data_IF_659894560657
#
_entry.id   IF_659894560657
#
_cell.length_a   1.000
_cell.length_b   1.000
_cell.length_c   1.000
_cell.angle_alpha   90.00
_cell.angle_beta   90.00
_cell.angle_gamma   90.00
#
_symmetry.space_group_name_H-M   'P 1'
#
loop_
_entity.id
_entity.type
_entity.pdbx_description
1 polymer ?
#
# COMPACT_ATOMS: atom_id res chain seq x y z
N UNK A 1 39.31 -23.82 10.85
CA UNK A 1 38.02 -23.57 10.20
C UNK A 1 36.95 -22.26 10.69
N UNK A 2 37.04 -21.18 9.71
CA UNK A 2 36.81 -19.55 10.25
C UNK A 2 35.37 -20.05 10.45
N UNK A 3 34.53 -19.92 11.38
CA UNK A 3 32.97 -19.41 11.61
C UNK A 3 32.71 -18.27 10.52
N UNK A 4 32.26 -18.62 9.77
CA UNK A 4 31.30 -17.31 9.00
C UNK A 4 30.67 -16.53 9.90
N UNK A 5 31.47 -15.69 10.51
CA UNK A 5 29.71 -14.74 11.16
C UNK A 5 28.74 -14.36 10.00
N UNK A 6 27.38 -14.85 9.73
CA UNK A 6 26.88 -14.86 9.83
C UNK A 6 25.79 -13.18 9.33
N UNK A 7 25.46 -12.35 8.16
CA UNK A 7 24.62 -11.44 8.47
C UNK A 7 23.27 -11.32 9.33
N UNK A 8 23.39 -10.64 9.86
CA UNK A 8 21.32 -10.21 10.55
C UNK A 8 20.73 -11.09 9.39
N UNK A 9 20.71 -10.16 8.08
CA UNK A 9 19.83 -10.67 7.34
C UNK A 9 19.60 -12.42 6.67
N UNK A 10 21.17 -12.72 6.63
CA UNK A 10 21.44 -14.36 6.31
C UNK A 10 20.48 -15.25 7.63
N UNK A 11 21.02 -14.85 8.88
CA UNK A 11 20.14 -15.14 10.33
C UNK A 11 18.67 -15.41 10.12
N UNK A 12 18.04 -14.18 9.51
CA UNK A 12 16.76 -14.21 9.46
C UNK A 12 16.28 -14.84 8.62
N UNK A 13 16.50 -14.97 7.62
CA UNK A 13 16.44 -15.61 6.44
C UNK A 13 16.41 -17.16 6.51
N UNK A 14 17.46 -17.78 7.31
CA UNK A 14 17.73 -18.86 7.87
C UNK A 14 16.63 -19.28 8.76
N UNK A 15 16.27 -18.19 9.79
CA UNK A 15 14.94 -18.07 10.87
C UNK A 15 13.99 -18.22 10.49
N UNK A 16 13.52 -17.54 9.50
CA UNK A 16 12.01 -17.65 8.21
C UNK A 16 12.00 -18.88 8.03
N UNK A 17 13.16 -19.46 7.10
CA UNK A 17 12.97 -20.82 6.29
C UNK A 17 12.62 -21.87 7.66
N UNK A 18 13.07 -21.57 8.67
CA UNK A 18 13.10 -23.04 9.46
C UNK A 18 12.14 -22.81 10.71
N UNK A 19 10.87 -21.96 10.28
CA UNK A 19 9.63 -21.89 10.87
C UNK A 19 8.94 -21.71 9.63
N UNK A 20 8.97 -21.90 8.72
CA UNK A 20 8.18 -21.98 6.90
C UNK A 20 7.22 -20.47 7.29
N UNK A 21 8.30 -19.89 7.33
CA UNK A 21 7.96 -18.17 7.38
C UNK A 21 7.93 -17.14 5.74
N UNK A 22 6.98 -16.74 5.33
CA UNK A 22 7.23 -15.97 4.79
C UNK A 22 7.23 -14.46 5.05
N UNK A 23 7.98 -13.51 4.33
CA UNK A 23 8.70 -12.14 4.85
C UNK A 23 8.04 -11.46 3.48
N UNK A 24 7.44 -10.58 3.70
CA UNK A 24 6.74 -9.21 3.18
C UNK A 24 7.09 -8.20 3.01
N UNK A 25 7.45 -7.55 2.36
CA UNK A 25 7.91 -6.04 2.95
C UNK A 25 7.08 -5.38 1.48
N UNK A 26 7.00 -4.04 2.56
CA UNK A 26 6.13 -3.09 1.39
C UNK A 26 6.92 -2.04 0.37
N UNK A 27 6.62 -1.67 -1.20
CA UNK A 27 7.54 -0.97 -1.50
C UNK A 27 8.40 0.22 -0.87
N UNK A 28 7.67 0.80 0.17
CA UNK A 28 7.80 1.95 0.86
C UNK A 28 9.36 1.61 1.90
N UNK A 29 9.33 -0.09 3.01
CA UNK A 29 9.97 -0.03 3.49
C UNK A 29 11.37 0.64 3.29
N UNK A 30 12.05 0.59 4.39
CA UNK A 30 13.80 0.60 3.77
C UNK A 30 14.49 -0.65 3.03
N UNK A 31 15.70 0.03 2.46
CA UNK A 31 16.54 -0.58 1.83
C UNK A 31 16.77 -2.10 2.14
N UNK A 32 17.15 -2.57 4.26
CA UNK A 32 17.72 -3.37 4.32
C UNK A 32 16.57 -4.54 4.82
N UNK A 33 15.56 -3.59 4.74
CA UNK A 33 13.80 -4.96 5.06
C UNK A 33 13.61 -5.17 3.65
N UNK A 34 13.43 -4.65 2.89
CA UNK A 34 13.33 -4.88 1.39
C UNK A 34 14.25 -6.02 0.76
N UNK A 35 15.59 -6.11 1.26
CA UNK A 35 16.40 -6.99 0.70
C UNK A 35 16.30 -8.52 1.70
N UNK A 36 16.07 -8.25 2.31
CA UNK A 36 15.32 -9.77 3.72
C UNK A 36 14.22 -10.36 3.06
N UNK A 37 13.29 -9.57 2.20
CA UNK A 37 12.16 -9.76 1.91
C UNK A 37 11.65 -11.48 0.89
N UNK A 38 10.99 -12.25 1.26
CA UNK A 38 10.76 -13.08 -0.19
C UNK A 38 9.99 -12.54 -1.19
N UNK A 39 9.06 -11.34 -0.96
CA UNK A 39 8.35 -10.62 -1.88
C UNK A 39 8.53 -9.14 -1.62
N UNK A 40 8.36 -8.56 -2.73
CA UNK A 40 8.06 -7.01 -2.00
C UNK A 40 7.23 -6.55 -3.28
N UNK A 41 6.40 -5.36 -2.84
CA UNK A 41 5.47 -5.00 -3.84
C UNK A 41 3.97 -3.76 -3.08
N UNK A 42 3.11 -4.06 -3.61
CA UNK A 42 1.83 -3.70 -2.89
C UNK A 42 1.06 -4.46 -2.41
N UNK A 43 0.14 -4.10 -1.15
CA UNK A 43 0.03 -4.69 0.12
C UNK A 43 -0.98 -5.60 -0.53
N UNK A 44 -2.10 -5.53 -1.17
CA UNK A 44 -2.81 -6.13 -1.51
C UNK A 44 -2.53 -7.70 -2.10
N UNK A 45 -1.39 -7.49 -3.27
CA UNK A 45 -0.92 -8.57 -4.26
C UNK A 45 -0.17 -9.03 -3.36
N UNK A 46 0.75 -8.84 -2.32
CA UNK A 46 1.41 -9.18 -1.77
C UNK A 46 0.89 -10.48 -1.01
N UNK A 47 -0.36 -9.98 -0.15
CA UNK A 47 -1.04 -10.64 0.64
C UNK A 47 -1.56 -12.06 -0.07
N UNK A 48 -2.41 -11.79 -1.37
CA UNK A 48 -2.65 -13.06 -2.55
C UNK A 48 -1.86 -13.92 -2.38
N UNK A 49 -0.48 -12.73 -2.74
CA UNK A 49 0.62 -14.44 -3.21
C UNK A 49 0.89 -15.01 -2.10
N UNK A 50 1.20 -14.92 -1.02
CA UNK A 50 1.14 -15.21 0.61
C UNK A 50 0.47 -16.54 0.29
N UNK A 51 -1.15 -16.33 0.16
CA UNK A 51 -1.90 -17.23 0.56
C UNK A 51 -1.59 -18.37 -0.32
N UNK A 52 -0.91 -18.11 -1.47
CA UNK A 52 -1.11 -18.87 -2.28
C UNK A 52 0.44 -19.77 -1.95
N UNK A 53 0.98 -19.75 -0.93
CA UNK A 53 2.14 -20.57 -0.44
C UNK A 53 1.94 -21.28 0.50
N UNK A 54 2.91 -22.08 0.59
CA UNK A 54 2.58 -23.54 1.27
C UNK A 54 3.06 -22.86 3.38
N UNK A 55 3.50 -21.38 3.23
CA UNK A 55 4.16 -20.93 4.82
C UNK A 55 3.43 -20.86 5.49
N UNK A 56 3.43 -21.31 6.78
CA UNK A 56 2.45 -21.51 8.23
C UNK A 56 2.30 -19.53 8.58
N UNK A 57 3.31 -18.95 8.06
CA UNK A 57 3.54 -17.85 8.77
C UNK A 57 3.74 -16.61 7.91
N UNK A 58 3.22 -15.48 7.80
CA UNK A 58 3.20 -14.38 7.31
C UNK A 58 4.29 -13.47 7.76
N UNK A 59 5.05 -13.00 7.63
CA UNK A 59 5.70 -11.32 8.51
C UNK A 59 5.48 -10.33 7.36
N UNK A 60 4.88 -9.71 7.94
CA UNK A 60 4.16 -8.38 7.40
C UNK A 60 5.04 -7.43 7.79
N UNK A 61 6.03 -6.92 7.04
CA UNK A 61 7.01 -5.53 6.84
C UNK A 61 5.92 -3.97 6.18
N UNK A 62 5.17 -3.54 6.93
CA UNK A 62 4.21 -2.63 6.73
C UNK A 62 3.63 -1.95 7.64
N UNK A 63 2.39 -1.85 7.47
CA UNK A 63 1.80 -0.58 8.78
C UNK A 63 0.62 -1.79 8.82
N UNK A 64 -0.32 -1.43 9.96
CA UNK A 64 -1.22 -2.56 10.63
C UNK A 64 -2.40 -3.03 9.91
N UNK A 65 -3.11 -2.00 8.97
CA UNK A 65 -3.87 -2.52 8.04
C UNK A 65 -3.46 -2.85 7.38
N UNK A 66 -2.48 -3.53 6.27
CA UNK A 66 -1.64 -4.92 5.71
C UNK A 66 -1.67 -5.78 6.42
N UNK A 67 -1.04 -5.96 7.51
CA UNK A 67 -1.27 -7.15 8.22
C UNK A 67 -2.58 -7.28 8.48
N UNK A 68 -3.31 -6.61 8.96
CA UNK A 68 -4.94 -7.09 9.07
C UNK A 68 -5.43 -7.38 7.49
N UNK A 69 -5.30 -6.82 6.30
CA UNK A 69 -5.48 -7.45 5.13
C UNK A 69 -4.95 -8.81 5.02
N UNK A 70 -3.68 -9.15 5.37
CA UNK A 70 -3.26 -10.58 4.94
C UNK A 70 -3.70 -11.35 6.32
N UNK A 71 -4.14 -11.03 7.62
CA UNK A 71 -4.71 -11.91 8.29
C UNK A 71 -6.21 -12.08 8.06
N UNK A 72 -6.85 -11.07 7.30
CA UNK A 72 -8.03 -11.35 6.48
C UNK A 72 -8.26 -12.51 5.60
N UNK A 73 -7.28 -12.38 4.42
CA UNK A 73 -7.16 -13.21 3.17
C UNK A 73 -6.43 -14.10 3.93
N UNK A 74 -5.45 -15.05 4.29
CA UNK A 74 -5.21 -15.61 5.17
C UNK A 74 -5.46 -15.80 6.40
N UNK A 75 -6.74 -16.43 6.82
CA UNK A 75 -7.04 -16.98 8.31
C UNK A 75 -6.35 -18.32 8.79
N UNK A 76 -6.14 -19.03 8.10
CA UNK A 76 -5.48 -20.45 8.46
C UNK A 76 -3.89 -20.19 8.66
N UNK A 77 -3.33 -19.17 8.53
CA UNK A 77 -1.80 -18.69 8.55
C UNK A 77 -1.92 -17.63 9.80
N UNK A 78 -0.54 -17.57 10.48
CA UNK A 78 0.11 -16.97 11.52
C UNK A 78 0.49 -16.09 10.85
N UNK A 79 -0.21 -14.87 10.82
CA UNK A 79 0.09 -12.94 10.79
C UNK A 79 0.90 -12.49 11.64
N UNK A 80 2.31 -12.32 11.45
CA UNK A 80 2.80 -11.51 12.59
C UNK A 80 3.50 -9.99 11.94
N UNK A 81 3.49 -8.93 12.56
CA UNK A 81 3.70 -7.58 12.22
C UNK A 81 5.03 -7.41 13.21
N UNK A 82 6.02 -7.17 12.56
CA UNK A 82 7.36 -6.75 13.35
C UNK A 82 6.97 -5.72 14.27
N UNK A 83 6.88 -4.69 13.78
CA UNK A 83 6.31 -3.53 14.69
C UNK A 83 5.10 -3.14 14.71
N UNK A 84 4.65 -3.20 16.47
CA UNK A 84 3.13 -2.93 16.00
C UNK A 84 2.82 -1.40 16.50
N UNK A 85 3.66 -0.47 16.28
CA UNK A 85 3.74 1.03 16.13
C UNK A 85 3.97 1.65 14.96
N UNK A 86 3.91 0.64 13.73
CA UNK A 86 3.74 0.78 12.79
C UNK A 86 1.85 1.04 11.94
N UNK A 87 1.66 2.28 11.94
CA UNK A 87 0.09 3.07 11.63
C UNK A 87 0.14 3.51 10.09
N UNK A 88 -1.29 3.95 10.28
CA UNK A 88 -1.27 4.80 8.91
C UNK A 88 -1.80 6.14 8.66
N UNK A 89 -2.11 6.74 9.55
CA UNK A 89 -2.61 8.43 9.79
C UNK A 89 -4.08 8.43 8.77
N UNK A 90 -3.91 8.56 8.08
CA UNK A 90 -4.94 7.88 7.07
C UNK A 90 -6.15 7.43 6.83
N UNK A 91 -5.58 5.95 7.74
CA UNK A 91 -6.64 4.82 8.12
C UNK A 91 -7.33 4.94 8.98
N UNK A 92 -7.02 6.04 9.95
CA UNK A 92 -7.63 5.91 11.12
C UNK A 92 -8.51 7.49 11.35
N UNK A 93 -8.11 8.19 9.66
CA UNK A 93 -9.04 9.15 9.73
C UNK A 93 -10.76 8.74 9.27
N UNK A 94 -10.50 7.43 9.50
CA UNK A 94 -12.40 7.15 9.13
C UNK A 94 -12.47 5.76 10.35
N UNK A 95 -13.53 5.79 11.41
CA UNK A 95 -13.73 4.77 11.94
C UNK A 95 -15.21 3.96 10.85
N UNK A 96 -15.43 3.25 11.44
CA UNK A 96 -17.07 2.56 11.31
C UNK A 96 -18.01 2.33 11.48
N UNK A 97 -18.19 3.62 12.55
CA UNK A 97 -19.56 4.21 12.97
C UNK A 97 -19.36 5.57 12.65
N UNK A 98 -18.60 6.55 12.32
CA UNK A 98 -18.87 7.57 11.20
C UNK A 98 -18.95 7.15 10.04
N UNK A 99 -18.97 5.93 9.32
CA UNK A 99 -18.54 5.83 7.67
C UNK A 99 -20.07 4.98 7.94
N UNK A 100 -20.61 4.29 8.95
CA UNK A 100 -22.22 4.05 8.66
C UNK A 100 -23.24 5.12 8.54
N UNK A 101 -23.13 5.84 9.70
CA UNK A 101 -23.41 7.60 9.86
C UNK A 101 -23.67 7.67 8.50
N UNK A 102 -22.49 8.01 8.22
CA UNK A 102 -22.33 8.66 6.38
C UNK A 102 -22.74 8.05 5.40
N UNK A 103 -22.98 6.86 5.53
CA UNK A 103 -23.41 5.89 4.71
C UNK A 103 -24.96 6.06 4.46
N UNK A 104 -25.94 6.16 6.17
CA UNK A 104 -27.42 6.83 6.41
C UNK A 104 -28.09 8.02 5.89
N UNK A 105 -27.18 8.88 6.03
CA UNK A 105 -26.90 10.72 5.68
C UNK A 105 -26.62 10.23 4.16
N UNK A 106 -26.08 9.77 3.21
CA UNK A 106 -26.13 9.63 1.91
C UNK A 106 -27.73 8.59 1.27
N UNK A 107 -28.40 8.57 2.23
CA UNK A 107 -29.68 7.46 1.77
C UNK A 107 -29.06 5.94 1.26
N UNK A 108 -28.04 5.60 1.77
CA UNK A 108 -27.41 3.90 2.04
C UNK A 108 -26.87 3.92 0.68
N UNK A 109 -26.05 4.68 0.15
CA UNK A 109 -25.63 4.37 -1.43
C UNK A 109 -24.05 3.94 -1.29
N UNK A 110 -23.54 2.57 -2.31
CA UNK A 110 -22.52 2.66 -2.15
C UNK A 110 -21.72 3.11 -1.27
N UNK A 111 -20.77 2.20 -0.55
CA UNK A 111 -19.22 2.35 -0.08
C UNK A 111 -18.42 2.02 -0.42
N UNK A 112 -17.22 2.72 -1.43
CA UNK A 112 -16.01 2.02 -1.69
C UNK A 112 -14.93 2.68 -0.80
N UNK A 113 -13.99 1.48 -0.25
CA UNK A 113 -13.29 2.10 0.85
C UNK A 113 -11.70 1.40 0.36
N UNK A 114 -11.09 2.90 0.29
CA UNK A 114 -9.35 2.00 -0.10
C UNK A 114 -9.47 1.11 0.93
N UNK A 115 -8.13 0.03 0.70
CA UNK A 115 -7.53 -0.75 1.75
C UNK A 115 -6.71 0.32 2.83
N UNK A 116 -6.35 1.12 2.71
CA UNK A 116 -5.88 1.45 3.76
C UNK A 116 -6.79 2.20 4.42
N UNK A 117 -7.21 1.22 5.63
CA UNK A 117 -8.63 1.57 6.57
C UNK A 117 -8.40 0.28 7.30
N UNK A 118 -8.74 0.11 8.31
CA UNK A 118 -8.80 -0.86 9.43
C UNK A 118 -10.01 -1.89 8.68
N UNK A 119 -9.43 -3.06 9.51
CA UNK A 119 -10.55 -4.28 8.91
C UNK A 119 -11.59 -4.13 9.72
N UNK A 120 -12.43 -3.16 10.75
CA UNK A 120 -13.74 -3.06 10.91
C UNK A 120 -14.05 -1.89 10.32
N UNK A 121 -13.90 -0.80 9.16
CA UNK A 121 -13.98 -0.23 8.52
C UNK A 121 -14.42 -0.88 7.24
N UNK A 122 -13.39 -1.97 6.78
CA UNK A 122 -13.69 -2.63 6.15
C UNK A 122 -15.03 -3.65 6.00
N UNK A 123 -14.96 -3.52 7.01
CA UNK A 123 -16.38 -4.87 7.45
C UNK A 123 -18.04 -4.45 7.43
N UNK A 124 -18.08 -2.68 7.29
CA UNK A 124 -18.80 -1.77 6.83
C UNK A 124 -19.06 -1.37 5.33
N UNK A 125 -18.02 -1.46 4.71
CA UNK A 125 -17.94 -0.85 3.49
C UNK A 125 -18.59 -2.60 2.38
N UNK A 126 -19.14 -1.89 1.27
CA UNK A 126 -19.21 -2.68 -0.03
C UNK A 126 -18.64 -3.42 -0.44
N UNK A 127 -17.78 -2.44 -1.16
CA UNK A 127 -16.39 -2.90 -1.31
C UNK A 127 -15.21 -2.50 -1.25
N UNK A 128 -14.26 -2.90 -1.15
CA UNK A 128 -12.89 -2.32 -1.10
C UNK A 128 -12.06 -1.92 -2.75
N UNK A 129 -10.97 -0.97 -2.21
CA UNK A 129 -10.35 -0.60 -3.69
C UNK A 129 -8.41 -0.44 -3.53
N UNK A 130 -7.45 -0.38 -4.27
CA UNK A 130 -6.47 0.24 -4.65
C UNK A 130 -6.07 1.16 -5.72
N UNK A 131 -5.24 2.06 -4.94
CA UNK A 131 -4.68 3.05 -5.87
C UNK A 131 -4.69 2.18 -7.49
N UNK A 132 -4.15 0.95 -7.65
CA UNK A 132 -4.41 0.52 -8.96
C UNK A 132 -5.65 -0.25 -9.72
N UNK A 133 -6.38 0.26 -9.13
CA UNK A 133 -7.82 -0.57 -9.84
C UNK A 133 -9.00 0.61 -9.61
N UNK A 134 -9.03 1.47 -8.39
CA UNK A 134 -10.22 2.30 -8.36
C UNK A 134 -11.16 2.78 -9.55
N UNK A 135 -10.40 3.04 -10.42
CA UNK A 135 -10.78 3.78 -11.86
C UNK A 135 -12.41 2.22 -12.13
N UNK A 136 -11.35 0.96 -12.18
CA UNK A 136 -11.85 -0.33 -12.44
C UNK A 136 -13.04 -0.27 -11.26
N UNK A 137 -12.75 -0.54 -10.29
CA UNK A 137 -14.08 -0.51 -9.12
C UNK A 137 -15.05 0.07 -9.35
N UNK A 138 -15.32 2.12 -9.36
CA UNK A 138 -16.02 2.48 -9.46
C UNK A 138 -16.79 2.26 -10.73
N UNK A 139 -16.06 2.09 -11.79
CA UNK A 139 -17.06 1.41 -13.08
C UNK A 139 -17.84 0.31 -12.75
N UNK A 140 -17.20 0.09 -12.56
CA UNK A 140 -17.94 -1.90 -12.27
C UNK A 140 -19.22 -1.86 -11.56
N UNK A 141 -19.21 -0.56 -10.29
CA UNK A 141 -20.79 -0.78 -9.78
C UNK A 141 -22.04 -0.39 -10.69
N UNK A 142 -22.92 -0.77 -10.26
CA UNK A 142 -24.30 -0.46 -11.20
C UNK A 142 -24.42 1.03 -10.67
N UNK A 143 -24.89 1.44 -9.60
CA UNK A 143 -24.96 2.75 -8.79
C UNK A 143 -23.90 4.26 -9.88
N UNK A 144 -24.58 4.75 -10.19
CA UNK A 144 -24.69 6.09 -10.31
C UNK A 144 -23.68 6.86 -9.17
N UNK A 145 -24.12 6.74 -7.90
CA UNK A 145 -23.37 7.66 -7.17
C UNK A 145 -23.09 6.91 -5.71
N UNK A 146 -21.95 7.56 -5.09
CA UNK A 146 -21.20 6.51 -4.29
C UNK A 146 -20.33 7.41 -3.37
N UNK A 147 -20.10 6.81 -1.83
CA UNK A 147 -18.98 7.06 -1.31
C UNK A 147 -17.71 6.52 -1.13
N UNK A 148 -16.88 7.44 -1.16
CA UNK A 148 -15.48 6.85 -1.53
C UNK A 148 -14.59 7.44 -0.08
N UNK A 149 -13.48 6.39 0.41
CA UNK A 149 -13.25 6.36 1.82
C UNK A 149 -11.92 5.81 1.98
N UNK A 150 -10.91 6.14 2.69
CA UNK A 150 -10.69 7.49 3.56
C UNK A 150 -10.07 8.93 2.46
N UNK A 151 -9.12 8.45 1.25
CA UNK A 151 -8.47 9.54 0.87
C UNK A 151 -9.53 10.54 -0.35
N UNK A 152 -9.58 11.39 -0.20
CA UNK A 152 -10.07 12.63 -0.90
C UNK A 152 -9.61 12.63 -2.04
N UNK A 153 -8.22 12.33 -2.53
CA UNK A 153 -7.42 12.75 -3.80
C UNK A 153 -7.44 11.95 -4.03
N UNK A 154 -7.45 10.45 -4.11
CA UNK A 154 -8.00 9.47 -4.75
C UNK A 154 -9.23 9.54 -5.07
N UNK A 155 -10.36 9.50 -4.91
CA UNK A 155 -11.66 9.86 -4.82
C UNK A 155 -12.11 10.92 -5.76
N UNK A 156 -10.97 12.08 -5.70
CA UNK A 156 -10.79 13.23 -7.02
C UNK A 156 -10.63 12.46 -8.39
N UNK A 157 -9.41 11.80 -7.71
CA UNK A 157 -8.62 10.84 -9.51
C UNK A 157 -10.08 10.08 -9.65
N UNK A 158 -10.43 9.24 -8.95
CA UNK A 158 -11.34 8.10 -9.30
C UNK A 158 -12.99 9.18 -10.22
N UNK A 159 -13.21 10.52 -9.46
CA UNK A 159 -14.44 11.06 -10.22
C UNK A 159 -13.96 11.52 -11.37
N UNK A 160 -12.32 11.95 -11.76
CA UNK A 160 -12.16 12.64 -12.73
C UNK A 160 -12.05 11.95 -13.97
N UNK A 161 -12.20 10.21 -14.08
CA UNK A 161 -11.90 9.20 -14.64
C UNK A 161 -13.03 8.43 -14.47
N UNK A 162 -14.43 8.64 -14.34
CA UNK A 162 -15.74 8.15 -14.08
C UNK A 162 -17.05 9.20 -14.55
N UNK A 163 -17.49 8.24 -15.06
CA UNK A 163 -18.73 9.30 -15.15
C UNK A 163 -19.86 9.30 -13.69
N UNK A 164 -19.35 8.95 -12.69
CA UNK A 164 -19.59 8.62 -11.36
C UNK A 164 -20.01 10.11 -10.37
N UNK A 165 -21.11 10.29 -10.02
CA UNK A 165 -21.07 11.37 -8.80
C UNK A 165 -20.17 10.48 -7.40
N UNK A 166 -19.46 11.26 -7.02
CA UNK A 166 -18.30 10.53 -5.80
C UNK A 166 -18.53 11.49 -4.51
N UNK A 167 -19.12 11.00 -3.56
CA UNK A 167 -18.61 11.60 -2.49
C UNK A 167 -17.44 11.89 -1.79
N UNK A 168 -16.83 12.87 -1.11
CA UNK A 168 -15.70 12.67 -0.62
C UNK A 168 -15.43 12.18 1.00
N UNK A 169 -14.80 11.26 1.58
CA UNK A 169 -14.51 11.71 2.92
C UNK A 169 -13.29 12.58 3.20
N UNK A 170 -13.22 13.47 3.71
CA UNK A 170 -12.48 14.32 3.88
C UNK A 170 -11.04 13.92 4.59
N UNK A 171 -10.19 12.50 4.30
CA UNK A 171 -9.13 11.89 4.63
C UNK A 171 -8.24 11.57 3.49
N UNK A 172 -6.98 12.07 3.66
CA UNK A 172 -5.80 12.30 2.78
C UNK A 172 -4.76 11.51 3.43
N UNK A 173 -3.74 11.25 2.61
CA UNK A 173 -2.37 10.67 3.27
C UNK A 173 -1.32 12.00 3.28
N UNK A 174 -1.14 12.49 4.54
CA UNK A 174 -0.49 13.26 4.83
C UNK A 174 1.19 13.85 3.68
N UNK A 175 1.92 12.60 3.42
CA UNK A 175 2.91 12.68 2.72
C UNK A 175 2.86 13.07 1.17
N UNK A 176 1.42 12.64 0.81
CA UNK A 176 1.29 12.63 -1.05
C UNK A 176 0.72 13.92 -0.82
N UNK A 177 0.08 14.41 0.26
CA UNK A 177 -0.99 15.80 -0.07
C UNK A 177 0.09 16.74 0.21
N UNK A 178 0.90 16.90 1.22
CA UNK A 178 1.81 17.68 0.80
C UNK A 178 2.73 18.29 0.22
N UNK A 179 2.80 17.42 -0.92
CA UNK A 179 3.97 17.45 -2.39
C UNK A 179 3.62 18.67 -2.35
N UNK A 180 3.94 19.89 -2.92
CA UNK A 180 4.02 20.88 -3.57
C UNK A 180 4.32 21.03 -5.15
N UNK A 181 3.60 21.87 -5.88
CA UNK A 181 3.39 22.12 -7.33
C UNK A 181 4.86 22.71 -7.53
N UNK A 182 5.89 23.73 -6.65
CA UNK A 182 6.84 24.13 -6.63
C UNK A 182 7.94 22.90 -6.77
N UNK A 183 7.95 22.30 -5.79
CA UNK A 183 8.85 21.02 -5.47
C UNK A 183 8.92 19.89 -6.89
N UNK A 184 7.77 19.89 -7.64
CA UNK A 184 7.60 19.03 -8.67
C UNK A 184 8.41 19.45 -9.90
N UNK A 185 7.77 21.07 -9.62
CA UNK A 185 8.38 22.04 -11.44
C UNK A 185 10.26 22.44 -10.87
N UNK A 186 10.65 22.18 -9.71
CA UNK A 186 11.84 22.16 -9.84
C UNK A 186 12.72 20.95 -10.06
N UNK A 187 12.15 19.98 -9.40
CA UNK A 187 12.55 18.35 -9.86
C UNK A 187 12.04 18.45 -11.40
N UNK A 188 11.33 18.64 -12.00
CA UNK A 188 11.28 18.87 -13.65
C UNK A 188 12.02 19.33 -14.53
N UNK A 189 12.74 20.27 -14.08
CA UNK A 189 13.56 21.72 -14.35
C UNK A 189 14.96 21.44 -14.09
N UNK A 190 15.24 20.13 -13.50
CA UNK A 190 16.30 19.50 -12.60
C UNK A 190 17.09 18.33 -13.58
N UNK A 191 15.80 17.94 -13.62
CA UNK A 191 15.70 16.49 -14.65
C UNK A 191 15.06 16.50 -16.02
N UNK A 192 15.03 17.56 -16.89
CA UNK A 192 14.28 18.00 -18.13
C UNK A 192 14.42 16.71 -19.00
N UNK A 193 14.81 15.34 -19.01
CA UNK A 193 14.32 14.12 -19.55
C UNK A 193 13.91 13.47 -19.07
N UNK A 194 13.21 13.45 -17.56
CA UNK A 194 12.49 12.20 -16.88
C UNK A 194 11.70 12.70 -17.11
N UNK A 195 10.35 11.28 -16.88
CA UNK A 195 8.66 11.28 -16.96
C UNK A 195 8.97 11.35 -15.39
N UNK A 196 7.85 12.26 -14.92
CA UNK A 196 7.19 12.55 -14.08
C UNK A 196 6.18 11.17 -13.67
N UNK A 197 6.49 10.68 -12.70
CA UNK A 197 5.38 9.52 -12.59
C UNK A 197 4.55 9.88 -11.01
N UNK A 198 3.46 10.10 -10.93
CA UNK A 198 2.67 10.21 -9.32
C UNK A 198 1.97 8.93 -8.66
N UNK A 199 1.89 8.98 -7.61
CA UNK A 199 0.64 8.11 -6.65
C UNK A 199 -0.75 9.02 -7.12
N UNK A 200 -1.75 8.47 -7.47
CA UNK A 200 -3.26 9.11 -6.68
C UNK A 200 -3.48 9.84 -5.70
N UNK A 201 -2.79 9.43 -4.38
CA UNK A 201 -3.01 10.06 -3.41
C UNK A 201 -2.85 11.85 -2.95
N UNK A 202 -2.06 12.21 -4.73
CA UNK A 202 -1.54 13.12 -4.81
C UNK A 202 -2.55 14.10 -5.33
N UNK A 203 -2.39 15.53 -4.65
CA UNK A 203 -3.50 16.81 -4.97
C UNK A 203 -3.27 16.86 -6.84
N UNK A 204 -4.71 16.75 -6.77
CA UNK A 204 -5.03 17.19 -8.27
C UNK A 204 -4.21 18.18 -9.34
N UNK A 205 -3.64 19.13 -8.23
CA UNK A 205 -2.95 20.16 -9.11
C UNK A 205 -1.46 19.76 -9.38
N UNK A 206 -0.90 18.85 -8.20
CA UNK A 206 0.12 18.01 -8.52
C UNK A 206 0.15 16.78 -9.78
N UNK A 207 -0.95 15.95 -9.83
CA UNK A 207 -2.12 15.38 -10.79
C UNK A 207 -1.57 15.64 -11.87
N UNK A 208 -1.93 17.27 -12.17
CA UNK A 208 -1.85 17.64 -13.67
C UNK A 208 -0.73 17.68 -14.17
N UNK A 209 1.00 17.62 -13.52
CA UNK A 209 2.20 17.87 -13.60
C UNK A 209 2.56 16.24 -14.91
N UNK A 210 1.83 15.36 -14.25
CA UNK A 210 2.01 14.19 -14.23
C UNK A 210 2.57 13.92 -15.85
N UNK A 211 3.23 12.82 -16.18
CA UNK A 211 3.37 12.54 -17.81
C UNK A 211 2.57 10.57 -17.64
N UNK A 212 2.12 10.08 -15.99
CA UNK A 212 1.36 9.20 -15.74
C UNK A 212 1.48 8.98 -14.39
N UNK A 213 -0.09 8.72 -13.90
CA UNK A 213 -0.37 8.32 -12.68
C UNK A 213 -0.44 6.93 -12.42
N UNK A 214 0.13 6.56 -11.16
CA UNK A 214 0.38 4.85 -11.02
C UNK A 214 0.27 4.67 -9.55
N UNK A 215 -0.14 3.78 -8.96
CA UNK A 215 0.50 2.84 -7.84
C UNK A 215 1.79 2.72 -8.08
N UNK A 216 2.36 1.76 -6.73
CA UNK A 216 3.45 1.75 -6.69
C UNK A 216 4.19 0.66 -7.70
N UNK A 217 3.09 -0.47 -7.64
CA UNK A 217 3.65 -1.45 -8.54
C UNK A 217 3.57 -1.05 -9.73
N UNK A 218 2.90 -0.11 -9.98
CA UNK A 218 2.32 0.39 -11.53
C UNK A 218 3.30 1.18 -11.99
N UNK A 219 3.72 1.99 -11.04
CA UNK A 219 5.30 2.65 -11.61
C UNK A 219 6.37 1.76 -11.61
N UNK A 220 6.64 0.48 -11.43
CA UNK A 220 7.63 -0.49 -11.93
C UNK A 220 7.42 -0.81 -13.34
N UNK A 221 6.31 -1.19 -13.24
CA UNK A 221 5.58 -2.00 -14.28
C UNK A 221 5.64 -0.36 -15.64
N UNK A 222 5.57 0.61 -15.35
CA UNK A 222 5.15 1.52 -16.67
C UNK A 222 6.45 2.16 -17.10
N UNK A 223 7.45 2.22 -16.02
CA UNK A 223 8.99 2.40 -16.15
C UNK A 223 9.52 1.11 -17.31
N UNK A 224 8.93 0.04 -16.74
CA UNK A 224 9.89 -1.32 -17.44
C UNK A 224 9.25 -1.14 -18.88
N UNK A 225 8.07 -0.93 -18.84
CA UNK A 225 7.45 -0.86 -20.48
C UNK A 225 7.50 0.23 -21.26
N UNK A 226 8.55 1.57 -20.82
CA UNK A 226 9.02 2.99 -21.45
C UNK A 226 10.11 2.74 -21.65
N UNK A 227 10.09 3.33 -22.95
CA UNK A 227 11.43 3.85 -23.58
C UNK A 227 12.61 4.80 -23.44
N UNK A 228 11.91 5.26 -22.03
CA UNK A 228 12.25 6.77 -21.47
C UNK A 228 13.32 6.08 -20.19
N UNK A 229 14.32 6.51 -20.17
CA UNK A 229 15.74 5.49 -19.30
C UNK A 229 15.70 6.61 -18.00
N UNK A 230 14.92 7.93 -17.78
CA UNK A 230 15.04 9.00 -16.56
C UNK A 230 13.11 8.97 -16.26
N UNK A 231 13.19 9.10 -15.01
CA UNK A 231 11.91 9.06 -14.52
C UNK A 231 11.58 9.63 -12.84
N UNK A 232 11.44 10.63 -12.95
CA UNK A 232 10.99 11.06 -11.23
C UNK A 232 9.62 10.80 -10.55
N UNK A 233 10.02 10.21 -9.33
CA UNK A 233 8.91 9.57 -8.58
C UNK A 233 8.05 10.48 -7.76
N UNK A 234 7.06 10.95 -8.08
CA UNK A 234 6.18 12.00 -7.36
C UNK A 234 5.37 10.50 -6.08
N UNK A 235 5.89 9.89 -5.42
CA UNK A 235 5.75 8.76 -4.19
C UNK A 235 6.89 8.89 -3.35
N UNK A 236 6.20 8.19 -2.05
CA UNK A 236 7.76 7.88 -0.78
C UNK A 236 8.67 7.10 -1.26
N UNK A 237 10.20 7.55 -0.86
CA UNK A 237 11.46 7.35 -1.42
C UNK A 237 11.84 5.92 -1.36
N UNK A 238 11.12 5.16 -0.80
CA UNK A 238 11.32 3.69 -0.54
C UNK A 238 11.16 2.69 -1.67
N UNK A 239 10.05 3.33 -2.28
CA UNK A 239 10.34 3.08 -3.75
C UNK A 239 11.00 2.95 -4.91
N UNK A 240 12.05 3.92 -4.57
CA UNK A 240 13.09 4.10 -5.31
C UNK A 240 14.41 3.01 -5.30
N UNK A 241 14.45 1.92 -4.04
CA UNK A 241 14.79 1.34 -4.17
C UNK A 241 14.66 -0.37 -4.75
N UNK A 242 13.31 -0.73 -4.57
CA UNK A 242 12.32 -1.54 -5.67
C UNK A 242 12.61 -1.60 -6.70
N UNK A 243 12.79 -0.18 -7.53
CA UNK A 243 12.03 0.31 -8.77
C UNK A 243 13.85 -0.08 -9.57
N UNK A 244 14.44 0.66 -8.30
CA UNK A 244 16.31 0.80 -9.40
C UNK A 244 17.00 -0.41 -9.42
N UNK A 245 16.08 -1.71 -8.20
CA UNK A 245 16.75 -3.10 -8.26
C UNK A 245 15.82 -3.59 -9.27
N UNK A 246 14.66 -3.71 -9.69
CA UNK A 246 14.07 -4.24 -11.09
C UNK A 246 14.70 -3.75 -12.19
N UNK A 247 14.94 -2.56 -12.27
CA UNK A 247 15.66 -1.66 -13.39
C UNK A 247 16.62 -0.90 -13.13
N UNK A 248 17.65 -1.57 -13.37
CA UNK A 248 19.39 -1.69 -12.89
C UNK A 248 19.68 -0.40 -14.42
N UNK A 249 19.59 -0.46 -14.97
CA UNK A 249 19.89 0.40 -16.62
C UNK A 249 18.84 1.44 -16.28
N UNK A 250 17.90 1.82 -15.91
CA UNK A 250 17.10 3.11 -15.91
C UNK A 250 17.45 4.13 -14.83
N UNK A 251 17.39 5.28 -15.03
CA UNK A 251 17.28 6.44 -13.45
C UNK A 251 16.44 6.57 -12.83
N UNK A 252 16.10 7.05 -11.35
CA UNK A 252 15.16 7.22 -10.98
C UNK A 252 15.21 8.45 -9.63
N UNK A 253 14.72 9.71 -10.14
CA UNK A 253 14.80 10.82 -8.88
C UNK A 253 14.02 10.75 -7.98
N UNK A 254 13.72 11.15 -7.11
CA UNK A 254 12.93 11.43 -6.16
C UNK A 254 12.34 12.95 -5.94
N UNK A 255 10.85 13.09 -6.25
CA UNK A 255 10.51 14.50 -6.48
C UNK A 255 11.09 15.55 -5.71
N UNK A 256 11.17 15.07 -4.33
CA UNK A 256 11.73 15.73 -3.05
C UNK A 256 12.00 14.41 -2.38
N UNK A 257 13.35 14.71 -1.27
CA UNK A 257 13.68 13.85 -0.01
C UNK A 257 12.81 13.99 0.88
N UNK A 258 11.24 14.97 1.21
CA UNK A 258 10.54 15.22 1.80
C UNK A 258 9.56 13.91 1.94
N UNK A 259 9.29 12.73 0.81
CA UNK A 259 8.50 12.43 0.76
C UNK A 259 9.02 10.86 1.29
N UNK A 260 8.51 11.08 2.69
CA UNK A 260 9.55 9.66 3.76
C UNK A 260 7.92 9.49 4.78
N UNK A 261 7.65 8.48 4.76
CA UNK A 261 6.69 7.74 5.56
C UNK A 261 7.16 7.28 6.67
N UNK A 262 6.94 7.97 8.07
CA UNK A 262 8.07 7.60 9.39
C UNK A 262 7.56 6.32 9.92
N UNK A 263 5.70 5.74 9.65
CA UNK A 263 5.46 4.71 10.09
C UNK A 263 6.06 3.55 9.22
N UNK A 264 5.97 3.37 8.17
CA UNK A 264 6.40 2.42 7.06
C UNK A 264 8.41 2.48 7.29
N UNK A 265 8.80 3.55 7.85
CA UNK A 265 10.36 3.29 8.78
C UNK A 265 10.61 2.96 9.82
N UNK A 266 9.42 2.30 10.70
CA UNK A 266 9.50 1.56 12.11
C UNK A 266 9.98 0.35 12.04
N UNK A 267 9.82 -0.33 11.24
CA UNK A 267 10.45 -1.59 10.95
C UNK A 267 11.72 -1.36 10.91
N UNK A 268 12.63 -2.28 11.63
CA UNK A 268 13.97 -2.66 11.72
C UNK A 268 14.31 -4.23 11.21
N UNK A 269 15.49 -4.31 11.02
CA UNK A 269 15.94 -6.24 10.74
C UNK A 269 15.57 -6.61 11.97
N UNK A 270 15.89 -6.39 13.26
CA UNK A 270 15.99 -6.46 14.78
C UNK A 270 14.50 -6.57 14.97
N UNK A 271 13.72 -6.06 14.89
CA UNK A 271 12.00 -6.04 14.82
C UNK A 271 11.51 -7.33 14.11
N UNK A 272 11.97 -7.77 12.78
CA UNK A 272 11.94 -8.43 12.25
C UNK A 272 12.29 -9.97 12.63
N UNK A 273 13.77 -10.08 13.69
CA UNK A 273 14.35 -11.15 14.06
C UNK A 273 13.76 -11.59 15.51
N UNK A 274 13.39 -10.10 16.44
CA UNK A 274 12.06 -10.94 17.26
C UNK A 274 11.04 -11.19 17.26
N UNK A 275 10.46 -10.54 16.28
CA UNK A 275 9.07 -11.42 15.68
C UNK A 275 9.26 -12.72 15.47
N UNK A 276 9.99 -13.25 14.62
CA UNK A 276 10.17 -14.84 13.90
C UNK A 276 10.59 -15.41 15.27
N UNK A 277 11.67 -14.91 16.16
CA UNK A 277 12.17 -15.53 16.48
C UNK A 277 11.09 -16.04 17.90
N UNK A 278 10.46 -15.11 18.51
CA UNK A 278 8.80 -14.81 19.57
C UNK A 278 7.81 -15.49 19.59
N UNK A 279 7.67 -15.35 18.34
CA UNK A 279 6.56 -15.74 17.61
C UNK A 279 5.51 -14.55 18.27
N UNK A 280 6.06 -13.14 18.08
CA UNK A 280 5.56 -12.01 18.65
C UNK A 280 5.01 -11.00 17.29
N UNK A 281 3.79 -9.92 18.20
CA UNK A 281 3.37 -9.17 16.78
C UNK A 281 2.13 -9.79 16.40
N UNK A 282 1.60 -10.64 16.87
CA UNK A 282 0.37 -11.47 15.89
C UNK A 282 -0.42 -10.44 15.53
N UNK A 283 -0.94 -10.58 14.36
CA UNK A 283 -2.22 -10.03 14.00
C UNK A 283 -3.59 -10.61 13.95
N UNK A 284 -4.14 -10.47 14.80
CA UNK A 284 -5.56 -11.47 14.79
C UNK A 284 -6.88 -10.27 14.56
N UNK A 285 -7.51 -10.40 13.29
CA UNK A 285 -9.16 -10.15 13.23
C UNK A 285 -9.97 -11.00 13.53
N UNK A 286 -10.92 -10.14 14.59
CA UNK A 286 -12.33 -10.86 15.04
C UNK A 286 -13.02 -11.58 13.95
N UNK A 287 -12.95 -13.00 14.10
CA UNK A 287 -13.84 -13.64 13.17
C UNK A 287 -15.16 -12.71 12.56
N UNK A 288 -15.52 -12.32 12.87
CA UNK A 288 -17.05 -11.73 12.86
C UNK A 288 -17.26 -10.33 11.44
N UNK A 289 -15.90 -9.83 12.29
CA UNK A 289 -15.14 -8.69 11.35
C UNK A 289 -14.62 -9.08 10.36
N UNK A 290 -13.76 -10.54 10.25
CA UNK A 290 -12.87 -10.69 9.18
C UNK A 290 -14.23 -11.34 8.22
N UNK A 291 -15.19 -11.82 8.64
CA UNK A 291 -15.98 -12.28 7.59
C UNK A 291 -16.54 -11.67 6.59
N UNK A 292 -17.23 -9.76 7.23
CA UNK A 292 -17.77 -9.15 6.57
C UNK A 292 -16.68 -8.08 5.59
N UNK A 293 -14.98 -8.04 6.25
CA UNK A 293 -13.77 -7.11 5.45
C UNK A 293 -13.82 -7.90 4.19
N UNK A 294 -13.74 -9.73 4.23
CA UNK A 294 -13.70 -10.02 3.51
C UNK A 294 -14.26 -10.14 2.23
N UNK A 295 -15.54 -10.23 2.69
CA UNK A 295 -16.77 -9.72 1.20
C UNK A 295 -16.38 -8.21 0.85
N UNK A 296 -15.85 -7.23 1.23
CA UNK A 296 -16.12 -6.62 0.83
C UNK A 296 -14.21 -6.27 -0.23
N UNK A 297 -13.50 -7.27 0.89
CA UNK A 297 -12.02 -7.28 -0.34
C UNK A 297 -12.57 -8.46 -1.48
N UNK A 298 -12.97 -9.67 -1.28
CA UNK A 298 -13.18 -10.66 -2.75
C UNK A 298 -13.75 -10.06 -3.67
N UNK A 299 -14.40 -8.66 -3.35
CA UNK A 299 -15.25 -7.95 -4.40
C UNK A 299 -15.04 -7.57 -4.98
N UNK A 300 -13.43 -6.58 -4.53
CA UNK A 300 -12.77 -5.66 -5.32
C UNK A 300 -11.50 -7.06 -5.90
N UNK A 301 -11.20 -7.60 -5.71
CA UNK A 301 -10.48 -9.06 -6.47
C UNK A 301 -11.20 -9.66 -7.63
N UNK A 302 -12.29 -9.82 -7.64
CA UNK A 302 -12.90 -10.29 -8.94
C UNK A 302 -13.36 -9.34 -9.46
N UNK A 303 -13.23 -7.96 -9.33
CA UNK A 303 -13.13 -6.89 -10.92
C UNK A 303 -12.02 -7.49 -11.54
N UNK A 304 -12.54 -7.38 -12.70
CA UNK A 304 -11.83 -7.89 -14.19
C UNK A 304 -11.51 -6.64 -14.84
#
# INVERSE_FOLDING_TARGET
MTTKNSTLHQKIRDLAKAKKAIILAHNYQSAPIQDVADLCGDSLEMSIKAAATDADIIVCCGVRFMAETAAILCPDKIVLMPNPEAGCPMADMVTPEALVRRKGDLGGIPVITYVNSSAAVKAVSDICCTSANVIKVVNALKEKEVLMTPDRNLARYAAANTDKKIHLWDGYCPFHNDLSVEAVKASKAAHPKALFVVHPECRPDVLELADSIQSTSGMIRFAGESSADQFILGTETGLIHAISKALPEKNFFPVSDQLVCPDMKKTQLQDIWNCLEKMSGRVVVEEAIRIKAMNAVKKMINIK
#
